data_IF_150325240659
#
_entry.id   IF_150325240659
#
_cell.length_a   1.000
_cell.length_b   1.000
_cell.length_c   1.000
_cell.angle_alpha   90.00
_cell.angle_beta   90.00
_cell.angle_gamma   90.00
#
_symmetry.space_group_name_H-M   'P 1'
#
loop_
_entity.id
_entity.type
_entity.pdbx_description
1 polymer ?
#
# COMPACT_ATOMS: atom_id res chain seq x y z
N UNK A 1 56.02 0.87 -11.23
CA UNK A 1 56.08 -0.39 -10.55
C UNK A 1 54.87 -0.52 -9.68
N UNK A 2 54.05 -1.42 -10.22
CA UNK A 2 52.66 -1.89 -9.78
C UNK A 2 52.98 -2.70 -8.09
N UNK A 3 52.48 -2.29 -7.17
CA UNK A 3 53.01 -2.61 -5.64
C UNK A 3 51.74 -4.10 -5.70
N UNK A 4 52.64 -5.60 -6.03
CA UNK A 4 51.84 -6.71 -5.97
C UNK A 4 51.57 -6.99 -4.63
N UNK A 5 50.40 -6.46 -3.77
CA UNK A 5 50.22 -6.63 -2.30
C UNK A 5 50.18 -8.50 -2.15
N UNK A 6 50.85 -8.42 -0.75
CA UNK A 6 50.89 -9.57 -0.48
C UNK A 6 49.53 -10.79 -0.46
N UNK A 7 49.40 -11.47 -0.76
CA UNK A 7 48.03 -12.42 -0.83
C UNK A 7 47.89 -13.17 0.38
N UNK A 8 46.70 -12.42 0.53
CA UNK A 8 46.10 -12.84 1.98
C UNK A 8 44.62 -13.00 2.28
N UNK A 9 44.25 -14.16 3.04
CA UNK A 9 42.94 -15.00 3.49
C UNK A 9 41.85 -13.71 3.60
N UNK A 10 41.09 -13.57 2.93
CA UNK A 10 39.69 -13.08 3.13
C UNK A 10 39.19 -13.47 4.41
N UNK A 11 38.42 -12.25 6.00
CA UNK A 11 38.25 -13.04 6.78
C UNK A 11 37.05 -13.58 6.95
N UNK A 12 36.31 -12.96 5.73
CA UNK A 12 34.80 -13.31 5.48
C UNK A 12 34.51 -14.81 4.84
N UNK A 13 35.18 -15.19 3.74
CA UNK A 13 34.80 -15.90 2.77
C UNK A 13 35.99 -16.84 2.61
N UNK A 14 37.49 -16.96 2.94
CA UNK A 14 38.66 -17.76 3.18
C UNK A 14 39.10 -17.55 1.94
N UNK A 15 38.68 -16.54 0.62
CA UNK A 15 39.31 -16.50 -0.29
C UNK A 15 40.60 -15.39 -0.92
N UNK A 16 41.45 -15.96 -1.41
CA UNK A 16 42.62 -14.96 -1.94
C UNK A 16 42.43 -14.07 -2.10
N UNK A 17 42.92 -13.03 -1.91
CA UNK A 17 43.04 -11.72 -1.84
C UNK A 17 44.39 -10.61 -1.63
N UNK A 18 44.29 -9.80 -2.54
CA UNK A 18 45.62 -8.65 -2.39
C UNK A 18 45.28 -7.58 -1.21
N UNK A 19 43.61 -7.78 -0.68
CA UNK A 19 43.52 -6.61 0.31
C UNK A 19 43.30 -6.91 1.49
N UNK A 20 43.92 -6.66 2.67
CA UNK A 20 44.66 -6.51 3.85
C UNK A 20 43.33 -7.17 4.63
N UNK A 21 42.08 -7.34 4.49
CA UNK A 21 41.35 -8.17 5.74
C UNK A 21 40.41 -8.90 4.47
N UNK A 22 39.58 -8.26 3.33
CA UNK A 22 38.61 -9.17 2.86
C UNK A 22 38.56 -8.52 0.90
N UNK A 23 37.90 -9.52 0.91
CA UNK A 23 38.06 -9.65 -0.41
C UNK A 23 37.07 -8.53 -1.12
N UNK A 24 36.34 -7.89 -0.59
CA UNK A 24 34.74 -7.10 -0.79
C UNK A 24 34.41 -6.10 -0.09
N UNK A 25 33.47 -4.80 -0.34
CA UNK A 25 33.01 -4.07 0.57
C UNK A 25 31.83 -5.63 0.68
N UNK A 26 31.08 -6.52 0.68
CA UNK A 26 30.14 -7.06 0.79
C UNK A 26 30.88 -7.93 1.50
N UNK A 27 32.07 -8.54 1.48
CA UNK A 27 32.29 -9.42 2.93
C UNK A 27 32.94 -8.49 3.90
N UNK A 28 32.98 -7.33 3.89
CA UNK A 28 33.56 -6.42 5.03
C UNK A 28 31.94 -6.77 5.84
N UNK A 29 31.44 -6.06 4.78
CA UNK A 29 29.92 -5.98 5.07
C UNK A 29 29.29 -7.50 6.40
N UNK A 30 29.11 -7.36 5.66
CA UNK A 30 28.58 -9.75 5.98
C UNK A 30 29.41 -10.12 7.16
N UNK A 31 30.98 -9.78 7.29
CA UNK A 31 31.66 -9.99 8.84
C UNK A 31 31.23 -9.54 9.54
N UNK A 32 31.31 -7.92 9.85
CA UNK A 32 30.71 -6.70 10.26
C UNK A 32 29.48 -6.71 10.59
N UNK A 33 28.57 -7.39 9.95
CA UNK A 33 27.28 -7.57 10.60
C UNK A 33 27.04 -8.68 11.17
N UNK A 34 28.03 -9.48 11.06
CA UNK A 34 27.98 -10.55 12.21
C UNK A 34 28.16 -10.49 13.18
N UNK A 35 29.86 -10.17 13.06
CA UNK A 35 30.24 -9.65 14.13
C UNK A 35 29.62 -8.57 15.20
N UNK A 36 29.20 -7.81 15.08
CA UNK A 36 28.31 -6.65 15.40
C UNK A 36 27.14 -6.43 14.92
N UNK A 37 26.27 -7.50 15.05
CA UNK A 37 24.56 -7.52 14.86
C UNK A 37 23.98 -6.28 15.45
N UNK A 38 23.53 -5.16 14.81
CA UNK A 38 22.50 -4.57 14.79
C UNK A 38 21.23 -4.69 15.77
N UNK A 39 21.17 -4.23 17.14
CA UNK A 39 20.39 -4.58 18.01
C UNK A 39 19.28 -4.26 17.16
N UNK A 40 18.04 -4.81 16.84
CA UNK A 40 17.05 -4.95 16.84
C UNK A 40 16.03 -3.97 17.70
N UNK A 41 16.32 -2.43 17.24
CA UNK A 41 15.47 -1.73 18.56
C UNK A 41 13.71 -2.01 18.28
N UNK A 42 13.40 -3.30 19.21
CA UNK A 42 11.82 -3.53 19.12
C UNK A 42 11.41 -1.87 19.68
N UNK A 43 10.40 -1.94 18.21
CA UNK A 43 9.48 -1.20 18.02
C UNK A 43 8.68 -0.69 20.09
N UNK A 44 9.13 0.55 20.57
CA UNK A 44 8.46 0.35 22.27
C UNK A 44 6.97 0.39 22.01
N UNK A 45 5.95 -0.67 22.39
CA UNK A 45 5.06 0.18 22.08
C UNK A 45 4.33 1.45 22.26
N UNK A 46 3.27 1.90 21.66
CA UNK A 46 3.39 3.66 21.44
C UNK A 46 2.02 3.62 22.15
N UNK A 47 1.71 4.33 22.88
CA UNK A 47 0.01 4.84 23.54
C UNK A 47 -0.59 6.20 22.88
N UNK A 48 -1.93 6.50 22.41
CA UNK A 48 -2.61 7.35 22.32
C UNK A 48 -2.29 8.55 23.21
N UNK A 49 -1.87 9.83 22.49
CA UNK A 49 -2.08 10.93 23.92
C UNK A 49 -2.94 11.54 24.66
N UNK A 50 -4.11 10.74 24.05
CA UNK A 50 -5.25 11.52 24.46
C UNK A 50 -5.73 10.10 25.91
N UNK A 51 -6.06 9.11 25.01
CA UNK A 51 -7.20 8.00 25.82
C UNK A 51 -5.94 7.04 26.06
N UNK A 52 -4.61 7.17 25.94
CA UNK A 52 -3.89 5.92 26.51
C UNK A 52 -3.83 4.36 25.94
N UNK A 53 -5.02 4.38 24.94
CA UNK A 53 -5.01 2.95 24.20
C UNK A 53 -4.08 2.83 23.25
N UNK A 54 -3.50 1.58 23.36
CA UNK A 54 -2.37 0.82 22.37
C UNK A 54 -2.21 1.35 21.15
N UNK A 55 -1.35 2.39 20.45
CA UNK A 55 -1.65 2.67 19.11
C UNK A 55 -0.40 1.81 18.37
N UNK A 56 -0.67 1.53 16.77
CA UNK A 56 0.09 1.48 16.32
C UNK A 56 1.65 1.80 15.50
N UNK A 57 2.41 1.33 15.05
CA UNK A 57 3.71 2.12 14.37
C UNK A 57 3.84 3.62 14.39
N UNK A 58 3.81 4.76 13.75
CA UNK A 58 4.30 5.92 14.53
C UNK A 58 3.16 6.69 14.54
N UNK A 59 1.78 6.27 15.07
CA UNK A 59 0.90 7.18 15.63
C UNK A 59 0.63 7.44 16.84
N UNK A 60 0.20 9.06 16.92
CA UNK A 60 0.44 9.64 18.22
C UNK A 60 -1.37 9.44 18.73
N UNK A 61 -2.25 8.91 18.03
CA UNK A 61 -3.68 9.28 18.70
C UNK A 61 -4.41 7.51 18.09
N UNK A 62 -5.29 7.56 18.83
CA UNK A 62 -6.17 6.51 18.70
C UNK A 62 -7.56 6.10 16.95
N UNK A 63 -8.42 5.86 16.50
CA UNK A 63 -9.35 6.49 15.69
C UNK A 63 -10.23 7.28 16.12
N UNK A 64 -11.02 6.68 17.60
CA UNK A 64 -11.31 7.69 17.78
C UNK A 64 -11.38 8.89 18.43
N UNK A 65 -9.74 9.13 19.20
CA UNK A 65 -9.14 10.56 19.36
C UNK A 65 -8.59 11.03 17.70
N UNK A 66 -8.74 10.95 16.90
CA UNK A 66 -8.23 11.22 15.64
C UNK A 66 -9.21 11.83 15.02
N UNK A 67 -9.08 13.21 14.88
CA UNK A 67 -10.17 14.22 14.10
C UNK A 67 -10.46 13.97 12.69
N UNK A 68 -9.00 13.49 12.27
CA UNK A 68 -8.93 13.36 11.06
C UNK A 68 -9.66 12.05 10.64
N UNK A 69 -9.85 10.71 11.77
CA UNK A 69 -10.22 9.62 11.15
C UNK A 69 -11.88 9.81 10.27
N UNK A 70 -11.41 8.48 9.44
CA UNK A 70 -12.88 8.70 8.81
C UNK A 70 -13.28 7.34 8.53
N UNK A 71 -14.66 6.97 9.18
CA UNK A 71 -14.81 5.39 9.45
C UNK A 71 -16.10 5.26 7.98
N UNK A 72 -15.55 5.08 7.04
CA UNK A 72 -15.78 4.38 6.23
C UNK A 72 -17.30 3.68 5.95
N UNK A 73 -17.49 3.01 7.13
CA UNK A 73 -18.60 2.14 6.96
C UNK A 73 -19.64 2.51 7.05
N UNK A 74 -20.02 3.69 8.05
CA UNK A 74 -21.10 4.25 8.27
C UNK A 74 -21.10 5.43 8.15
N UNK A 75 -20.08 6.65 7.12
CA UNK A 75 -20.21 7.42 6.07
C UNK A 75 -21.26 7.71 5.57
N UNK A 76 -22.25 8.49 5.39
CA UNK A 76 -23.17 8.37 4.31
C UNK A 76 -22.77 8.90 2.69
N UNK A 77 -22.86 9.14 1.82
CA UNK A 77 -23.10 9.88 0.23
C UNK A 77 -22.96 11.72 0.92
N UNK A 78 -24.28 11.60 1.34
CA UNK A 78 -24.38 13.32 1.87
C UNK A 78 -23.77 13.96 2.62
N UNK A 79 -23.14 13.03 3.69
CA UNK A 79 -22.17 13.42 4.62
C UNK A 79 -20.93 13.35 4.54
N UNK A 80 -20.62 12.80 3.26
CA UNK A 80 -18.97 12.94 2.23
C UNK A 80 -19.46 14.43 1.53
N UNK A 81 -20.36 14.24 1.02
CA UNK A 81 -21.03 15.43 -0.17
C UNK A 81 -20.71 16.60 1.05
N UNK A 82 -21.03 17.31 2.21
CA UNK A 82 -21.07 17.61 3.02
C UNK A 82 -19.35 18.08 3.18
N UNK A 83 -18.78 16.94 4.30
CA UNK A 83 -17.48 17.02 4.38
C UNK A 83 -16.55 17.80 2.82
N UNK A 84 -16.63 17.22 1.67
CA UNK A 84 -15.62 17.53 1.04
C UNK A 84 -16.29 17.55 -0.47
N UNK A 85 -16.92 19.27 -0.64
CA UNK A 85 -17.85 19.31 -1.69
C UNK A 85 -17.18 19.01 -2.98
N UNK A 86 -15.93 19.72 -3.69
CA UNK A 86 -15.74 19.21 -4.99
C UNK A 86 -14.97 17.89 -5.03
N UNK A 87 -14.72 17.26 -3.82
CA UNK A 87 -13.66 15.55 -3.68
C UNK A 87 -14.54 14.41 -3.64
N UNK A 88 -15.56 14.93 -2.93
CA UNK A 88 -16.18 13.69 -2.56
C UNK A 88 -16.28 12.27 -3.54
N UNK A 89 -16.48 12.37 -4.99
CA UNK A 89 -16.37 11.28 -6.36
C UNK A 89 -14.84 10.88 -6.01
N UNK A 90 -13.88 11.40 -5.96
CA UNK A 90 -11.92 11.45 -5.83
C UNK A 90 -12.22 10.31 -4.26
N UNK A 91 -12.73 10.92 -2.77
CA UNK A 91 -12.91 9.99 -2.38
C UNK A 91 -13.28 8.88 -2.42
N UNK A 92 -14.54 9.09 -2.88
CA UNK A 92 -15.65 7.08 -2.94
C UNK A 92 -14.65 6.37 -3.73
N UNK A 93 -14.04 7.04 -4.95
CA UNK A 93 -13.03 5.48 -5.69
C UNK A 93 -11.79 5.60 -4.98
N UNK A 94 -11.41 6.11 -3.97
CA UNK A 94 -10.22 6.19 -2.99
C UNK A 94 -10.57 4.94 -2.13
N UNK A 95 -11.35 5.17 -2.22
CA UNK A 95 -12.06 3.78 -0.71
C UNK A 95 -12.49 2.57 -1.67
N UNK A 96 -12.74 2.52 -3.39
CA UNK A 96 -13.43 1.86 -4.13
C UNK A 96 -11.74 0.79 -4.52
N UNK A 97 -10.45 1.63 -4.48
CA UNK A 97 -9.71 1.23 -4.97
C UNK A 97 -8.67 0.37 -3.96
N UNK A 98 -9.07 0.88 -2.81
CA UNK A 98 -8.26 0.56 -1.45
C UNK A 98 -9.05 -1.06 -0.89
N UNK A 99 -10.38 -0.84 -1.29
CA UNK A 99 -11.70 -2.71 -0.76
C UNK A 99 -10.78 -3.35 -1.57
N UNK A 100 -11.02 -2.61 -3.23
CA UNK A 100 -10.63 -3.88 -4.13
C UNK A 100 -9.17 -4.45 -4.09
N UNK A 101 -8.60 -3.73 -3.91
CA UNK A 101 -6.49 -4.17 -3.78
C UNK A 101 -6.60 -5.11 -1.83
N UNK A 102 -7.66 -4.76 -1.42
CA UNK A 102 -7.51 -6.13 -0.19
C UNK A 102 -8.19 -7.03 -0.31
N UNK A 103 -9.27 -7.27 -1.60
CA UNK A 103 -10.32 -8.25 -1.92
C UNK A 103 -9.34 -9.19 -2.46
N UNK A 104 -9.84 -10.48 -2.23
CA UNK A 104 -8.99 -11.96 -3.36
C UNK A 104 -9.92 -11.36 -5.11
N UNK A 105 -10.32 -10.71 -5.38
CA UNK A 105 -10.31 -10.58 -6.89
C UNK A 105 -9.13 -10.26 -7.39
N UNK A 106 -9.03 -10.66 -9.02
CA UNK A 106 -7.92 -10.57 -10.08
C UNK A 106 -7.73 -9.37 -10.47
N UNK A 107 -6.36 -8.63 -10.19
CA UNK A 107 -5.72 -7.88 -9.97
C UNK A 107 -5.27 -7.02 -11.10
N UNK A 108 -5.85 -7.39 -12.56
CA UNK A 108 -5.81 -7.57 -13.66
C UNK A 108 -7.72 -7.07 -14.66
N UNK A 109 -7.46 -6.83 -15.74
CA UNK A 109 -8.27 -6.52 -16.98
C UNK A 109 -9.47 -7.86 -16.82
N UNK A 110 -10.99 -7.52 -16.16
CA UNK A 110 -11.32 -9.28 -16.38
C UNK A 110 -12.34 -9.74 -17.78
N UNK A 111 -12.06 -8.83 -18.95
CA UNK A 111 -12.42 -9.05 -20.16
C UNK A 111 -11.15 -9.28 -21.06
N UNK A 112 -9.98 -8.94 -20.66
CA UNK A 112 -8.68 -9.09 -21.95
C UNK A 112 -7.96 -9.97 -21.22
N UNK A 113 -7.72 -9.57 -19.40
CA UNK A 113 -6.90 -10.57 -18.75
C UNK A 113 -5.87 -9.95 -18.94
N UNK A 114 -5.44 -8.22 -19.41
CA UNK A 114 -4.57 -7.61 -18.93
C UNK A 114 -4.00 -7.13 -17.64
N UNK A 115 -2.89 -6.97 -17.14
CA UNK A 115 -2.38 -7.59 -15.93
C UNK A 115 -1.09 -6.74 -15.52
N UNK A 116 -0.59 -5.71 -16.18
CA UNK A 116 0.02 -4.86 -15.73
C UNK A 116 -0.28 -3.10 -15.00
N UNK A 117 -1.64 -3.21 -15.47
CA UNK A 117 -2.20 -2.06 -15.18
C UNK A 117 -3.68 -2.47 -15.34
N UNK A 118 -4.53 -2.39 -13.67
CA UNK A 118 -5.78 -1.73 -14.18
C UNK A 118 -6.57 -0.49 -13.23
N UNK A 119 -7.60 -0.06 -13.97
CA UNK A 119 -8.62 0.37 -13.37
C UNK A 119 -9.82 0.55 -12.16
N UNK A 120 -10.15 0.04 -11.46
CA UNK A 120 -11.38 0.17 -10.34
C UNK A 120 -12.51 1.29 -10.89
N UNK A 121 -13.41 -0.13 -11.56
CA UNK A 121 -14.44 0.66 -12.12
C UNK A 121 -15.76 0.18 -11.23
N UNK A 122 -16.95 1.27 -10.85
CA UNK A 122 -18.04 0.89 -10.38
C UNK A 122 -18.89 0.24 -11.39
N UNK A 123 -19.68 -1.11 -11.19
CA UNK A 123 -20.73 -1.25 -11.79
C UNK A 123 -21.79 -0.75 -12.09
N UNK A 124 -22.29 -0.21 -10.78
CA UNK A 124 -23.60 0.48 -10.41
C UNK A 124 -22.87 2.19 -10.36
N UNK A 125 -22.83 3.06 -11.07
CA UNK A 125 -22.45 4.48 -11.07
C UNK A 125 -22.77 4.72 -9.42
N UNK A 126 -21.76 6.09 -9.01
CA UNK A 126 -21.43 6.46 -7.63
C UNK A 126 -23.09 7.70 -7.86
N UNK A 127 -23.52 8.42 -8.98
CA UNK A 127 -24.00 9.20 -9.23
C UNK A 127 -26.01 8.37 -9.05
N UNK A 128 -26.04 6.57 -9.13
CA UNK A 128 -27.30 6.00 -8.98
C UNK A 128 -27.88 5.65 -7.73
N UNK A 129 -27.09 6.08 -6.56
CA UNK A 129 -26.67 6.14 -5.47
C UNK A 129 -27.86 7.47 -4.73
N UNK A 130 -28.86 7.00 -3.50
CA UNK A 130 -29.24 7.73 -2.77
C UNK A 130 -28.35 8.25 -2.02
N UNK A 131 -28.82 9.39 -1.48
CA UNK A 131 -27.67 10.40 -0.22
C UNK A 131 -27.79 9.98 1.12
N UNK A 132 -28.40 9.09 1.23
CA UNK A 132 -28.20 8.46 2.80
C UNK A 132 -27.77 6.93 2.55
N UNK A 133 -27.33 6.67 1.38
CA UNK A 133 -26.12 5.40 1.11
C UNK A 133 -25.24 5.61 1.86
N UNK A 134 -24.55 4.38 2.61
CA UNK A 134 -23.45 3.95 3.02
C UNK A 134 -22.56 4.21 2.29
N UNK A 135 -21.09 4.73 2.18
CA UNK A 135 -20.38 4.90 1.15
C UNK A 135 -19.63 3.28 1.15
N UNK A 136 -19.39 2.94 2.14
CA UNK A 136 -19.02 0.91 2.25
C UNK A 136 -20.05 -0.04 1.64
N UNK A 137 -21.51 0.31 1.43
CA UNK A 137 -22.35 -0.17 0.20
C UNK A 137 -22.00 0.26 -1.11
N UNK A 138 -22.01 1.45 -1.20
CA UNK A 138 -21.44 1.97 -2.83
C UNK A 138 -19.74 1.22 -3.47
N UNK A 139 -19.10 0.68 -2.16
CA UNK A 139 -18.13 0.57 -2.80
C UNK A 139 -17.94 -1.36 -2.13
N UNK A 140 -18.81 -1.66 -2.20
CA UNK A 140 -19.36 -3.56 -2.16
C UNK A 140 -17.92 -3.99 -2.93
N UNK A 141 -18.12 -4.91 -2.48
CA UNK A 141 -16.98 -5.67 -3.31
C UNK A 141 -17.62 -6.60 -4.87
N UNK A 142 -18.97 -6.31 -4.80
CA UNK A 142 -19.61 -7.06 -5.90
C UNK A 142 -20.62 -5.81 -6.79
N UNK A 143 -20.25 -4.48 -6.65
CA UNK A 143 -20.21 -3.27 -7.13
C UNK A 143 -18.92 -2.74 -8.11
N UNK A 144 -17.83 -3.59 -7.73
CA UNK A 144 -16.51 -3.06 -8.29
C UNK A 144 -16.01 -4.09 -9.46
N UNK A 145 -15.27 -3.64 -10.52
CA UNK A 145 -14.73 -4.61 -11.67
C UNK A 145 -13.58 -3.79 -12.49
N UNK A 146 -12.48 -4.68 -12.17
CA UNK A 146 -11.38 -4.53 -12.27
C UNK A 146 -10.56 -4.18 -13.92
N UNK A 147 -10.82 -3.03 -15.01
CA UNK A 147 -10.73 -3.15 -16.07
C UNK A 147 -9.28 -2.54 -16.61
N UNK A 148 -8.84 -2.76 -17.72
CA UNK A 148 -7.69 -1.75 -18.49
C UNK A 148 -8.56 -0.56 -18.98
N UNK A 149 -7.59 0.69 -19.02
CA UNK A 149 -7.97 1.58 -19.52
C UNK A 149 -8.61 1.38 -20.65
N UNK A 150 -8.49 0.83 -21.85
CA UNK A 150 -9.18 0.52 -22.96
C UNK A 150 -10.94 0.26 -22.80
N UNK A 151 -11.03 -1.09 -22.01
CA UNK A 151 -12.39 -1.20 -21.53
C UNK A 151 -12.68 -0.61 -20.78
N UNK A 152 -12.08 -0.19 -20.09
CA UNK A 152 -13.21 1.11 -19.12
C UNK A 152 -13.50 1.83 -19.63
N UNK A 153 -13.59 2.61 -20.63
CA UNK A 153 -13.77 3.38 -22.02
C UNK A 153 -14.83 2.62 -22.64
N UNK A 154 -15.07 1.51 -22.66
CA UNK A 154 -15.99 0.79 -23.43
C UNK A 154 -16.98 0.78 -22.40
N UNK A 155 -16.88 0.72 -21.49
CA UNK A 155 -17.59 0.44 -20.38
C UNK A 155 -18.38 1.61 -20.24
N UNK A 156 -17.59 2.86 -20.12
CA UNK A 156 -18.24 4.04 -19.70
C UNK A 156 -18.70 4.69 -20.98
N UNK A 157 -18.52 3.88 -22.27
CA UNK A 157 -19.70 4.80 -23.25
C UNK A 157 -20.70 3.10 -23.43
N UNK A 158 -21.21 2.43 -23.09
CA UNK A 158 -22.00 1.69 -22.73
C UNK A 158 -21.68 0.56 -24.32
N UNK A 159 -20.67 0.65 -24.38
CA UNK A 159 -20.19 -0.77 -24.71
C UNK A 159 -19.88 -2.13 -24.60
N UNK A 160 -20.22 -1.85 -22.70
CA UNK A 160 -19.72 -3.23 -22.59
C UNK A 160 -20.99 -3.33 -21.21
N UNK A 161 -21.43 -4.15 -20.76
CA UNK A 161 -22.31 -4.53 -19.72
C UNK A 161 -21.84 -5.60 -18.61
N UNK A 162 -22.43 -5.42 -17.44
CA UNK A 162 -21.58 -6.34 -16.34
C UNK A 162 -22.54 -6.81 -15.41
#
# INVERSE_FOLDING_TARGET
MAWLGIPMKCKHCGQTTINPAFCSRSCAASYNNQKFPKKRKGHKPRYCKHCRILVTGRRTTCDICNPSYVDWSCLTLSELRAKALYQHSARVRQVARNVYRRSNQPKQCIICGYNKHYEVCHIRPIQDFAEDTPIAQINDINNLVALCPNHHWEFDRGLLTF
#
